data_IF_351450179827
#
_entry.id   IF_351450179827
#
_cell.length_a   1.000
_cell.length_b   1.000
_cell.length_c   1.000
_cell.angle_alpha   90.00
_cell.angle_beta   90.00
_cell.angle_gamma   90.00
#
_symmetry.space_group_name_H-M   'P 1'
#
loop_
_entity.id
_entity.type
_entity.pdbx_description
1 polymer ?
#
# COMPACT_ATOMS: atom_id res chain seq x y z
N UNK A 1 -14.19 -5.18 48.10
CA UNK A 1 -15.21 -4.50 47.06
C UNK A 1 -14.65 -4.20 46.20
N UNK A 2 -14.35 -4.79 45.41
CA UNK A 2 -13.23 -3.74 44.47
C UNK A 2 -14.00 -2.62 43.16
N UNK A 3 -14.44 -1.75 43.09
CA UNK A 3 -14.65 -0.91 42.27
C UNK A 3 -14.02 -1.25 40.85
N UNK A 4 -15.32 -1.63 39.84
CA UNK A 4 -15.02 -1.77 38.90
C UNK A 4 -14.60 -0.77 38.06
N UNK A 5 -13.14 -1.01 37.04
CA UNK A 5 -12.94 -0.21 36.81
C UNK A 5 -13.16 -0.78 34.81
N UNK A 6 -13.79 0.19 33.70
CA UNK A 6 -13.92 -0.31 32.56
C UNK A 6 -14.82 -0.56 31.11
N UNK A 7 -15.55 0.82 31.45
CA UNK A 7 -15.73 0.45 30.00
C UNK A 7 -16.28 2.18 29.37
N UNK A 8 -15.43 2.81 28.67
CA UNK A 8 -16.11 4.27 28.05
C UNK A 8 -16.24 3.91 26.60
N UNK A 9 -18.25 3.83 27.00
CA UNK A 9 -18.41 3.68 25.58
C UNK A 9 -18.61 3.65 23.89
N UNK A 10 -17.72 3.72 23.58
CA UNK A 10 -17.52 4.78 22.44
C UNK A 10 -17.55 5.74 22.25
N UNK A 11 -17.27 7.13 23.03
CA UNK A 11 -17.63 7.80 23.26
C UNK A 11 -16.27 9.00 22.73
N UNK A 12 -16.35 9.81 21.70
CA UNK A 12 -15.60 10.74 20.97
C UNK A 12 -14.90 11.93 21.63
N UNK A 13 -13.38 11.04 21.83
CA UNK A 13 -12.67 12.40 22.60
C UNK A 13 -12.70 13.72 21.88
N UNK A 14 -12.50 14.28 23.42
CA UNK A 14 -12.55 15.76 23.40
C UNK A 14 -11.39 16.83 22.39
N UNK A 15 -10.21 15.93 22.45
CA UNK A 15 -9.34 16.62 21.44
C UNK A 15 -9.42 16.20 19.47
N UNK A 16 -10.84 15.46 19.41
CA UNK A 16 -10.59 15.43 18.37
C UNK A 16 -11.04 16.61 17.24
N UNK A 17 -10.31 16.59 15.95
CA UNK A 17 -10.81 17.94 14.74
C UNK A 17 -11.82 17.16 14.43
N UNK A 18 -12.43 18.25 13.79
CA UNK A 18 -13.99 17.58 12.85
C UNK A 18 -13.79 16.57 12.15
N UNK A 19 -12.49 16.79 10.97
CA UNK A 19 -12.08 15.20 9.95
C UNK A 19 -12.17 13.71 11.20
N UNK A 20 -11.33 14.19 11.79
CA UNK A 20 -11.19 12.88 12.87
C UNK A 20 -12.48 12.89 13.22
N UNK A 21 -13.12 13.27 14.14
CA UNK A 21 -14.95 13.24 14.34
C UNK A 21 -15.39 12.19 13.45
N UNK A 22 -15.40 12.47 12.60
CA UNK A 22 -16.09 11.93 11.33
C UNK A 22 -15.22 10.71 11.00
N UNK A 23 -13.88 10.90 10.73
CA UNK A 23 -13.39 9.59 10.97
C UNK A 23 -14.12 8.46 12.12
N UNK A 24 -13.92 8.90 12.97
CA UNK A 24 -14.23 8.09 14.22
C UNK A 24 -15.38 7.14 14.33
N UNK A 25 -16.33 7.99 13.89
CA UNK A 25 -18.13 7.90 13.71
C UNK A 25 -18.14 6.62 12.21
N UNK A 26 -17.11 7.45 11.11
CA UNK A 26 -17.77 6.04 9.82
C UNK A 26 -16.57 4.72 10.43
N UNK A 27 -15.58 4.87 10.95
CA UNK A 27 -15.24 3.48 11.40
C UNK A 27 -15.75 2.88 12.35
N UNK A 28 -16.74 3.51 13.10
CA UNK A 28 -17.82 2.26 13.97
C UNK A 28 -18.79 1.87 13.19
N UNK A 29 -19.20 2.67 12.11
CA UNK A 29 -20.27 2.64 11.21
C UNK A 29 -19.48 1.45 10.42
N UNK A 30 -18.30 1.28 9.98
CA UNK A 30 -18.09 0.64 9.13
C UNK A 30 -18.33 0.92 7.76
N UNK A 31 -18.19 2.41 7.09
CA UNK A 31 -18.47 3.08 6.21
C UNK A 31 -17.13 4.10 5.51
N UNK A 32 -17.41 4.20 4.00
CA UNK A 32 -16.19 5.20 3.59
C UNK A 32 -16.19 6.09 4.46
N UNK A 33 -15.17 7.20 4.30
CA UNK A 33 -15.48 8.52 5.21
C UNK A 33 -14.28 9.07 3.68
N UNK A 34 -15.23 9.72 3.07
CA UNK A 34 -15.07 10.62 1.75
C UNK A 34 -14.39 12.23 2.31
N UNK A 35 -13.35 12.73 1.90
CA UNK A 35 -12.81 14.11 2.39
C UNK A 35 -12.58 15.15 1.19
N UNK A 36 -13.44 14.13 -0.16
CA UNK A 36 -12.67 14.91 -1.40
C UNK A 36 -13.82 15.80 -2.01
N UNK A 37 -13.36 16.71 -3.00
CA UNK A 37 -13.88 17.92 -2.99
C UNK A 37 -14.92 17.39 -4.71
N UNK A 38 -14.59 16.72 -5.17
CA UNK A 38 -15.17 15.92 -6.54
C UNK A 38 -14.33 16.71 -7.77
N UNK A 39 -13.14 17.74 -7.63
CA UNK A 39 -12.30 17.91 -8.51
C UNK A 39 -11.31 17.14 -8.36
N UNK A 40 -11.08 16.28 -9.50
CA UNK A 40 -9.63 15.73 -9.99
C UNK A 40 -8.17 16.78 -9.60
N UNK A 41 -8.35 17.92 -9.67
CA UNK A 41 -6.92 18.65 -9.82
C UNK A 41 -6.97 18.41 -8.36
N UNK A 42 -7.73 18.79 -7.38
CA UNK A 42 -7.95 19.75 -5.95
C UNK A 42 -7.76 18.38 -5.46
N UNK A 43 -7.91 16.91 -5.52
CA UNK A 43 -8.03 15.60 -5.02
C UNK A 43 -6.88 14.75 -5.11
N UNK A 44 -5.89 15.38 -5.88
CA UNK A 44 -4.90 14.67 -6.51
C UNK A 44 -3.88 14.67 -5.35
N UNK A 45 -3.53 13.27 -4.58
CA UNK A 45 -2.90 13.28 -3.72
C UNK A 45 -1.26 13.32 -4.28
N UNK A 46 -0.67 13.23 -5.35
CA UNK A 46 0.44 13.53 -5.79
C UNK A 46 1.24 14.88 -6.50
N UNK A 47 -0.33 15.44 -6.10
CA UNK A 47 0.10 16.52 -6.53
C UNK A 47 0.56 17.77 -5.62
N UNK A 48 0.99 18.89 -5.96
CA UNK A 48 1.44 19.80 -5.75
C UNK A 48 0.62 20.85 -4.38
N UNK A 49 -0.72 20.81 -4.84
CA UNK A 49 -1.77 21.46 -4.01
C UNK A 49 -1.45 21.27 -2.64
N UNK A 50 -1.87 22.16 -1.82
CA UNK A 50 -1.68 21.88 0.02
C UNK A 50 -3.08 21.24 0.13
N UNK A 51 -3.52 20.84 0.97
CA UNK A 51 -4.89 19.87 1.78
C UNK A 51 -4.72 20.52 3.28
N UNK A 52 -6.22 21.30 3.10
CA UNK A 52 -5.85 22.21 4.53
C UNK A 52 -6.35 21.10 5.46
N UNK A 53 -6.66 21.54 7.27
CA UNK A 53 -6.98 21.24 7.99
C UNK A 53 -8.24 20.30 7.96
N UNK A 54 -9.49 20.74 7.14
CA UNK A 54 -10.63 19.76 7.03
C UNK A 54 -10.75 18.77 5.88
N UNK A 55 -9.24 18.14 5.73
CA UNK A 55 -8.98 17.03 5.31
C UNK A 55 -8.13 16.14 6.13
N UNK A 56 -7.38 16.96 7.16
CA UNK A 56 -6.16 16.53 7.87
C UNK A 56 -6.77 15.42 8.90
N UNK A 57 -6.10 14.51 8.96
CA UNK A 57 -6.04 13.89 10.17
C UNK A 57 -4.91 12.81 10.61
N UNK A 58 -4.50 13.57 11.98
CA UNK A 58 -3.47 13.09 12.85
C UNK A 58 -3.03 11.52 12.73
N UNK A 59 -2.09 10.84 12.48
CA UNK A 59 -1.64 9.72 12.47
C UNK A 59 -1.41 9.20 13.57
N UNK A 60 -1.48 9.81 14.50
CA UNK A 60 -2.04 8.83 15.76
C UNK A 60 -3.49 8.10 16.21
N UNK A 61 -4.40 9.17 15.91
CA UNK A 61 -5.76 8.83 15.84
C UNK A 61 -6.05 7.81 14.96
N UNK A 62 -5.40 7.77 13.59
CA UNK A 62 -5.33 6.26 12.71
C UNK A 62 -4.97 5.21 13.44
N UNK A 63 -3.95 5.48 14.07
CA UNK A 63 -3.13 4.61 14.61
C UNK A 63 -3.88 3.55 16.51
N UNK A 64 -4.72 4.83 16.94
CA UNK A 64 -5.37 4.47 17.56
C UNK A 64 -6.72 3.71 17.00
N UNK A 65 -7.38 4.08 16.68
CA UNK A 65 -8.47 3.31 15.59
C UNK A 65 -8.57 1.44 15.26
N UNK A 66 -6.54 1.67 15.40
CA UNK A 66 -6.46 0.45 14.13
C UNK A 66 -5.88 -0.74 15.61
N UNK A 67 -5.37 -0.02 16.79
CA UNK A 67 -4.90 -0.80 17.59
C UNK A 67 -5.75 -1.48 18.67
N UNK A 68 -6.75 0.02 19.18
CA UNK A 68 -7.28 0.08 20.53
C UNK A 68 -8.67 1.37 20.13
N UNK A 69 -9.38 0.58 19.00
CA UNK A 69 -10.18 1.25 18.42
C UNK A 69 -11.99 1.06 19.09
N UNK A 70 -13.21 2.02 19.09
CA UNK A 70 -14.00 1.92 19.62
C UNK A 70 -14.97 0.29 19.32
N UNK A 71 -15.43 -0.19 19.87
CA UNK A 71 -16.97 -1.21 19.29
C UNK A 71 -17.49 -0.49 18.03
N UNK A 72 -17.56 -1.46 17.39
CA UNK A 72 -19.01 -1.51 16.45
C UNK A 72 -20.03 -0.37 16.33
N UNK A 73 -21.03 -0.09 16.31
CA UNK A 73 -22.25 -0.32 16.11
C UNK A 73 -23.08 -1.62 15.97
N UNK A 74 -23.81 -1.34 16.67
CA UNK A 74 -24.94 -2.80 16.67
C UNK A 74 -25.36 -2.87 15.11
N UNK A 75 -24.66 -4.14 15.04
CA UNK A 75 -24.97 -4.91 13.92
C UNK A 75 -23.93 -4.50 12.52
N UNK A 76 -22.88 -3.41 12.98
CA UNK A 76 -22.22 -2.91 12.01
C UNK A 76 -20.77 -3.82 12.38
N UNK A 77 -19.53 -3.60 11.10
CA UNK A 77 -18.23 -4.36 11.73
C UNK A 77 -17.17 -3.11 11.35
N UNK A 78 -16.43 -3.01 12.30
CA UNK A 78 -15.85 -1.80 11.92
C UNK A 78 -14.20 -1.62 11.66
N UNK A 79 -14.31 -0.97 10.38
CA UNK A 79 -13.62 -0.70 8.96
C UNK A 79 -13.26 0.80 8.88
N UNK A 80 -11.76 0.57 8.76
CA UNK A 80 -10.97 2.06 8.24
C UNK A 80 -11.10 2.50 6.95
N UNK A 81 -11.87 2.75 6.54
CA UNK A 81 -12.01 3.34 4.77
C UNK A 81 -11.86 4.62 4.60
N UNK A 82 -10.79 4.85 3.97
CA UNK A 82 -10.87 7.07 3.75
C UNK A 82 -10.68 6.83 2.56
N UNK A 83 -11.43 8.08 1.91
CA UNK A 83 -10.73 8.67 0.60
C UNK A 83 -10.72 10.49 0.27
N UNK A 84 -8.92 10.29 -0.02
CA UNK A 84 -8.96 11.78 -0.04
C UNK A 84 -7.78 12.46 1.10
N UNK A 85 -7.95 11.68 2.23
CA UNK A 85 -7.61 12.12 3.58
C UNK A 85 -6.33 12.82 3.69
N UNK A 86 -5.46 13.43 4.01
CA UNK A 86 -3.81 14.05 4.55
C UNK A 86 -3.73 13.29 5.85
N UNK A 87 -2.95 12.27 5.86
CA UNK A 87 -2.30 11.93 7.47
C UNK A 87 -0.88 12.62 7.65
N UNK A 88 -0.91 13.47 8.39
CA UNK A 88 -0.05 14.10 9.73
C UNK A 88 0.90 13.10 10.21
N UNK A 89 1.65 13.43 10.24
CA UNK A 89 3.19 12.95 11.02
C UNK A 89 3.11 11.25 11.02
N UNK A 90 4.28 10.78 11.42
CA UNK A 90 4.66 9.69 11.25
C UNK A 90 3.29 8.24 11.98
N UNK A 91 2.75 7.57 10.94
CA UNK A 91 1.88 6.33 11.45
C UNK A 91 2.66 5.26 11.45
N UNK A 92 2.76 4.47 12.94
CA UNK A 92 3.50 3.81 13.39
C UNK A 92 2.72 2.61 13.73
N UNK A 93 2.65 1.89 13.09
CA UNK A 93 2.01 0.47 13.79
C UNK A 93 2.69 -0.70 14.12
N UNK A 94 4.02 -0.56 14.34
CA UNK A 94 5.22 -1.49 14.62
C UNK A 94 4.68 -2.61 15.65
N UNK A 95 4.76 -3.94 15.72
CA UNK A 95 4.62 -5.06 16.34
C UNK A 95 3.10 -5.14 16.54
N UNK A 96 2.13 -4.18 16.01
CA UNK A 96 0.77 -4.18 16.19
C UNK A 96 -0.57 -5.33 15.47
N UNK A 97 -1.47 -5.51 16.05
CA UNK A 97 -2.01 -6.27 15.22
C UNK A 97 -3.42 -5.74 14.73
N UNK A 98 -3.38 -5.90 14.06
CA UNK A 98 -4.97 -4.89 13.22
C UNK A 98 -5.92 -5.88 12.25
N UNK A 99 -6.84 -5.94 12.97
CA UNK A 99 -8.07 -6.54 12.63
C UNK A 99 -9.30 -5.92 11.97
N UNK A 100 -9.36 -4.84 12.22
CA UNK A 100 -10.01 -3.65 11.00
C UNK A 100 -9.55 -3.94 9.66
N UNK A 101 -10.88 -3.75 8.62
CA UNK A 101 -9.83 -3.86 7.30
C UNK A 101 -9.98 -2.86 7.45
N UNK A 102 -8.42 -2.48 6.34
CA UNK A 102 -8.03 -0.80 6.47
C UNK A 102 -7.95 -1.13 4.46
N UNK A 103 -8.68 0.11 4.50
CA UNK A 103 -8.35 0.71 2.92
C UNK A 103 -8.28 2.09 2.66
N UNK A 104 -7.33 2.55 2.15
CA UNK A 104 -7.18 3.82 1.84
C UNK A 104 -7.02 4.00 0.48
N UNK A 105 -7.59 5.26 -0.02
CA UNK A 105 -7.76 5.75 -1.57
C UNK A 105 -7.43 6.99 -1.47
N UNK A 106 -6.62 7.66 -2.92
CA UNK A 106 -6.14 8.98 -3.21
C UNK A 106 -6.21 9.70 -1.42
N UNK A 107 -5.30 8.97 -0.84
CA UNK A 107 -4.74 9.90 0.56
C UNK A 107 -2.91 10.33 0.39
N UNK A 108 -2.79 11.13 0.97
CA UNK A 108 -1.43 11.73 1.05
C UNK A 108 -0.91 11.55 2.54
N UNK A 109 0.46 10.86 2.26
CA UNK A 109 1.28 11.04 4.15
C UNK A 109 1.98 12.13 3.88
N UNK A 110 1.94 12.76 5.16
CA UNK A 110 2.83 13.77 5.16
C UNK A 110 4.59 13.23 5.67
N UNK A 111 4.65 11.97 6.26
CA UNK A 111 5.46 11.10 6.75
C UNK A 111 5.77 9.84 6.16
N UNK A 112 6.59 8.74 6.77
CA UNK A 112 6.60 7.75 6.27
C UNK A 112 5.61 6.75 7.43
N UNK A 113 5.12 5.49 6.75
CA UNK A 113 4.25 4.54 7.23
C UNK A 113 5.01 3.36 7.89
N UNK A 114 5.46 3.19 9.03
CA UNK A 114 5.83 2.32 10.02
C UNK A 114 5.06 1.00 10.41
N UNK A 115 5.22 -0.45 9.55
CA UNK A 115 4.44 -1.48 9.39
C UNK A 115 5.60 -2.78 10.15
N UNK A 116 6.35 -2.14 10.25
CA UNK A 116 7.76 -3.44 10.72
C UNK A 116 6.84 -4.52 11.85
N UNK A 117 7.17 -5.87 11.44
CA UNK A 117 6.70 -6.80 12.66
C UNK A 117 5.14 -7.13 12.84
N UNK A 118 3.93 -5.70 12.03
CA UNK A 118 2.87 -5.88 11.88
C UNK A 118 2.23 -6.49 11.48
N UNK A 119 0.54 -6.99 11.97
CA UNK A 119 -0.39 -8.47 11.36
C UNK A 119 -1.57 -7.24 11.16
N UNK A 120 -1.97 -7.93 9.53
CA UNK A 120 -3.41 -7.50 9.24
C UNK A 120 -3.68 -8.77 8.69
N UNK A 121 -5.37 -8.75 9.08
CA UNK A 121 -5.97 -9.22 7.65
C UNK A 121 -5.59 -8.89 6.21
N UNK A 122 -6.12 -7.53 6.17
CA UNK A 122 -6.11 -7.08 4.67
C UNK A 122 -5.52 -5.80 4.54
N UNK A 123 -4.65 -4.74 3.76
CA UNK A 123 -4.20 -3.53 4.35
C UNK A 123 -4.03 -3.18 2.39
N UNK A 124 -5.06 -1.90 2.22
CA UNK A 124 -5.05 -1.34 0.59
C UNK A 124 -4.25 0.21 0.58
N UNK A 125 -3.51 0.65 0.03
CA UNK A 125 -3.49 2.54 -0.71
C UNK A 125 -2.95 2.04 -1.44
N UNK A 126 -4.34 2.35 -2.12
CA UNK A 126 -4.54 2.76 -3.57
C UNK A 126 -4.84 3.71 -4.72
N UNK A 127 -3.85 3.90 -5.12
CA UNK A 127 -3.42 5.74 -5.02
C UNK A 127 -3.01 6.60 -4.31
N UNK A 128 -1.96 6.45 -3.21
CA UNK A 128 -2.07 6.73 -2.47
C UNK A 128 -0.38 7.72 -2.39
N UNK A 129 -0.10 8.49 -2.05
CA UNK A 129 1.25 9.54 -1.67
C UNK A 129 1.59 9.20 -0.34
N UNK A 130 2.57 8.25 -0.08
CA UNK A 130 3.08 7.96 0.56
C UNK A 130 4.88 8.10 0.64
N UNK A 131 5.21 8.76 1.42
CA UNK A 131 7.21 8.97 1.65
C UNK A 131 7.81 7.94 1.55
N UNK A 132 7.25 7.35 2.52
CA UNK A 132 8.19 5.61 2.54
C UNK A 132 7.36 4.70 3.00
N UNK A 133 7.22 3.81 2.66
CA UNK A 133 6.59 2.34 3.69
C UNK A 133 7.91 1.58 3.72
N UNK A 134 7.88 1.57 5.35
CA UNK A 134 8.47 0.26 6.06
C UNK A 134 7.62 -1.19 6.80
N UNK A 135 7.72 -2.15 5.81
CA UNK A 135 7.16 -3.19 6.11
C UNK A 135 7.82 -4.26 6.18
N UNK A 136 8.89 -4.03 6.93
CA UNK A 136 9.88 -5.50 7.35
C UNK A 136 8.85 -6.47 8.22
N UNK A 137 9.03 -7.90 7.74
CA UNK A 137 8.25 -8.88 8.71
C UNK A 137 7.06 -8.95 8.93
N UNK A 138 6.10 -7.56 7.99
CA UNK A 138 4.99 -7.64 7.81
C UNK A 138 4.14 -8.79 7.63
N UNK A 139 2.96 -9.06 8.55
CA UNK A 139 1.94 -10.70 8.09
C UNK A 139 0.81 -10.38 7.86
N UNK A 140 0.71 -10.28 6.35
CA UNK A 140 -1.42 -10.26 5.97
C UNK A 140 -1.93 -11.25 5.65
N UNK A 141 -2.99 -11.67 6.31
CA UNK A 141 -3.48 -12.97 5.89
C UNK A 141 -4.08 -13.27 4.72
N UNK A 142 -5.09 -11.95 4.31
CA UNK A 142 -5.31 -11.32 2.81
C UNK A 142 -3.73 -10.69 2.03
N UNK A 143 -5.10 -9.91 1.44
CA UNK A 143 -3.82 -8.95 0.60
C UNK A 143 -3.23 -8.10 0.75
N UNK A 144 -2.09 -7.84 0.15
CA UNK A 144 -0.99 -6.31 0.49
C UNK A 144 -1.56 -5.57 -1.00
N UNK A 145 -2.54 -4.30 -0.80
CA UNK A 145 -2.68 -3.79 -2.10
C UNK A 145 -1.95 -2.28 -2.15
N UNK A 146 -1.20 -2.00 -3.47
CA UNK A 146 -0.69 -0.88 -3.41
C UNK A 146 -0.39 0.16 -4.63
N UNK A 147 -1.63 -0.32 -5.64
CA UNK A 147 -1.75 0.23 -7.05
C UNK A 147 -1.65 1.54 -6.93
N UNK A 148 -0.92 1.92 -8.33
CA UNK A 148 -1.39 3.43 -8.19
C UNK A 148 -0.40 4.33 -7.40
N UNK A 149 -0.01 4.10 -6.30
CA UNK A 149 0.62 4.64 -5.12
C UNK A 149 2.26 4.90 -5.37
N UNK A 150 2.80 6.07 -5.19
CA UNK A 150 3.75 6.78 -5.15
C UNK A 150 4.60 6.90 -3.71
N UNK A 151 5.47 6.11 -4.48
CA UNK A 151 7.02 5.54 -2.99
C UNK A 151 8.19 6.33 -3.26
N UNK A 152 8.28 8.09 -2.61
CA UNK A 152 9.47 8.49 -3.29
C UNK A 152 10.53 7.96 -2.42
N UNK A 153 10.41 7.26 -0.99
CA UNK A 153 11.72 6.61 -0.22
C UNK A 153 11.45 5.90 -0.29
N UNK A 154 10.93 4.43 -1.03
CA UNK A 154 11.11 3.47 -1.76
C UNK A 154 10.06 2.39 -0.75
N UNK A 155 9.94 1.24 -1.08
CA UNK A 155 9.27 0.39 -0.09
C UNK A 155 10.05 -1.04 0.31
N UNK A 156 10.08 -1.19 1.55
CA UNK A 156 10.74 -2.14 2.71
C UNK A 156 9.87 -3.93 3.04
N UNK A 157 10.07 -4.57 2.35
CA UNK A 157 9.13 -5.76 2.55
C UNK A 157 10.24 -6.76 2.87
N UNK A 158 11.14 -6.52 3.63
CA UNK A 158 12.21 -7.63 3.96
C UNK A 158 11.51 -8.38 5.16
N UNK A 159 11.57 -10.20 4.57
CA UNK A 159 11.47 -11.18 5.23
C UNK A 159 9.64 -10.95 5.84
N UNK A 160 9.21 -10.20 4.86
CA UNK A 160 7.67 -10.07 4.57
C UNK A 160 7.01 -11.29 4.10
N UNK A 161 5.56 -11.69 4.46
CA UNK A 161 4.38 -13.13 4.73
C UNK A 161 3.08 -12.20 4.28
N UNK A 162 2.99 -12.55 3.31
CA UNK A 162 1.86 -11.54 2.19
C UNK A 162 0.62 -12.96 2.00
N UNK A 163 -0.37 -13.55 2.37
CA UNK A 163 -0.79 -14.56 2.79
C UNK A 163 -1.52 -15.12 1.33
N UNK A 164 -2.14 -14.00 0.60
CA UNK A 164 -2.62 -14.00 -0.83
C UNK A 164 -1.79 -13.61 -1.61
N UNK A 165 -2.05 -11.97 -2.17
CA UNK A 165 -1.99 -11.74 -3.54
C UNK A 165 -1.37 -9.83 -2.91
N UNK A 166 0.14 -10.30 -3.72
CA UNK A 166 0.48 -8.59 -3.43
C UNK A 166 0.83 -7.77 -4.57
N UNK A 167 0.03 -6.69 -4.83
CA UNK A 167 -0.84 -5.83 -5.48
C UNK A 167 0.65 -4.44 -6.10
N UNK A 168 1.04 -4.11 -6.91
CA UNK A 168 2.04 -3.28 -7.06
C UNK A 168 1.39 -2.57 -8.71
N UNK A 169 0.42 -3.34 -9.21
CA UNK A 169 0.30 -2.62 -10.82
C UNK A 169 0.34 -1.13 -10.46
N UNK A 170 0.63 -0.19 -11.50
CA UNK A 170 0.96 0.75 -11.63
C UNK A 170 1.85 1.71 -10.89
N UNK A 171 2.00 1.41 -9.79
CA UNK A 171 3.34 2.05 -8.66
C UNK A 171 4.25 2.82 -9.16
N UNK A 172 4.82 3.77 -8.59
CA UNK A 172 6.09 4.47 -9.13
C UNK A 172 6.76 4.16 -7.46
N UNK A 173 7.92 3.70 -7.62
CA UNK A 173 8.87 3.75 -6.39
C UNK A 173 10.43 4.05 -6.99
N UNK A 174 10.55 5.15 -6.10
CA UNK A 174 12.17 5.59 -6.05
C UNK A 174 12.77 5.35 -4.99
N UNK A 175 14.08 5.44 -5.37
CA UNK A 175 14.83 4.42 -4.88
C UNK A 175 15.23 5.47 -2.84
N UNK A 176 15.33 4.49 -1.82
CA UNK A 176 15.97 5.00 -0.70
C UNK A 176 17.51 5.00 -0.86
N UNK A 177 17.85 5.17 0.14
CA UNK A 177 18.82 5.71 0.68
C UNK A 177 20.09 4.66 0.27
N UNK A 178 19.43 3.63 0.40
CA UNK A 178 20.49 2.60 0.10
C UNK A 178 20.57 2.34 -1.46
N UNK A 179 19.90 3.23 -2.48
CA UNK A 179 19.27 2.99 -3.87
C UNK A 179 18.82 1.96 -4.20
N UNK A 180 17.28 1.32 -3.49
CA UNK A 180 16.91 0.67 -3.49
C UNK A 180 15.33 1.01 -3.70
N UNK A 181 14.55 0.82 -4.68
CA UNK A 181 13.09 0.95 -5.10
C UNK A 181 12.30 0.12 -4.35
N UNK A 182 12.62 -1.27 -4.09
CA UNK A 182 12.07 -1.79 -2.97
C UNK A 182 12.69 -3.45 -3.15
N UNK A 183 12.69 -3.30 -1.28
CA UNK A 183 13.80 -4.37 -0.61
C UNK A 183 12.84 -6.01 -0.50
N UNK A 184 12.67 -6.55 -1.38
CA UNK A 184 11.92 -8.03 -0.56
C UNK A 184 12.65 -8.80 -0.09
N UNK A 185 13.62 -8.52 0.04
CA UNK A 185 14.42 -10.08 0.59
C UNK A 185 13.73 -10.93 1.23
N UNK A 186 13.56 -12.26 0.77
CA UNK A 186 13.04 -13.28 1.60
C UNK A 186 11.64 -13.27 2.04
N UNK A 187 11.13 -12.21 1.06
CA UNK A 187 9.63 -12.21 1.21
C UNK A 187 8.76 -13.29 0.76
N UNK A 188 7.92 -13.81 1.69
CA UNK A 188 6.95 -15.08 0.47
C UNK A 188 5.10 -14.37 0.37
N UNK A 189 5.13 -14.75 -0.72
CA UNK A 189 3.72 -14.18 -1.48
C UNK A 189 3.16 -15.46 -1.92
N UNK A 190 1.87 -15.66 -1.25
CA UNK A 190 1.26 -17.47 -1.05
C UNK A 190 0.36 -17.27 -2.31
N UNK A 191 0.08 -16.27 -3.06
CA UNK A 191 -0.60 -16.58 -4.37
C UNK A 191 0.45 -15.58 -5.35
N UNK A 192 0.04 -14.46 -6.28
CA UNK A 192 0.34 -13.71 -7.17
C UNK A 192 0.80 -12.64 -6.52
N UNK A 193 2.24 -12.15 -7.44
CA UNK A 193 3.07 -10.76 -6.99
C UNK A 193 2.42 -10.08 -8.30
N UNK A 194 1.63 -8.76 -8.35
CA UNK A 194 1.48 -8.91 -9.69
C UNK A 194 1.76 -6.66 -9.88
N UNK A 195 3.04 -6.85 -10.52
CA UNK A 195 3.35 -5.24 -10.67
C UNK A 195 3.47 -4.77 -12.39
N UNK A 196 2.08 -5.38 -13.03
CA UNK A 196 2.00 -4.56 -14.13
C UNK A 196 1.99 -3.29 -14.29
N UNK A 197 2.98 -2.87 -15.23
CA UNK A 197 2.92 -1.42 -15.50
C UNK A 197 3.49 -0.59 -14.50
N UNK A 198 4.29 -1.73 -13.40
CA UNK A 198 5.20 -0.83 -12.48
C UNK A 198 6.42 0.40 -12.76
N UNK A 199 6.30 1.30 -12.44
CA UNK A 199 8.04 2.36 -12.36
C UNK A 199 8.55 2.27 -11.10
N UNK A 200 9.76 1.57 -11.10
CA UNK A 200 10.59 1.80 -10.25
C UNK A 200 12.18 2.15 -10.54
N UNK A 201 12.52 3.16 -9.56
CA UNK A 201 13.92 4.00 -9.99
C UNK A 201 15.10 3.48 -8.84
N UNK A 202 15.44 2.32 -8.99
CA UNK A 202 16.19 2.06 -8.33
C UNK A 202 16.42 0.32 -8.31
N UNK A 203 17.00 -0.35 -7.58
CA UNK A 203 17.53 -1.62 -7.30
C UNK A 203 15.75 -2.68 -6.94
N UNK A 204 14.89 -3.78 -7.68
CA UNK A 204 14.12 -4.03 -7.15
C UNK A 204 14.80 -5.51 -6.88
N UNK A 205 14.85 -5.59 -5.24
CA UNK A 205 15.37 -6.46 -4.93
C UNK A 205 14.38 -7.67 -3.93
N UNK A 206 14.77 -8.98 -5.07
CA UNK A 206 13.70 -10.10 -4.77
C UNK A 206 15.00 -11.65 -3.77
N UNK A 207 15.95 -11.01 -3.63
CA UNK A 207 16.69 -12.17 -3.03
C UNK A 207 15.94 -13.28 -2.10
N UNK A 208 15.78 -14.33 -2.75
CA UNK A 208 15.54 -15.51 -2.16
C UNK A 208 14.11 -15.40 -1.76
N UNK A 209 13.43 -14.76 -2.12
CA UNK A 209 11.80 -14.44 -2.11
C UNK A 209 11.29 -16.02 -2.95
N UNK A 210 9.63 -15.98 -2.32
CA UNK A 210 9.01 -16.84 -2.94
C UNK A 210 7.88 -16.65 -3.25
N UNK A 211 7.04 -16.32 -4.33
CA UNK A 211 5.93 -16.77 -5.14
C UNK A 211 5.28 -17.50 -5.25
N UNK A 212 4.12 -18.07 -4.82
CA UNK A 212 3.20 -19.45 -4.63
C UNK A 212 2.33 -19.52 -6.15
N UNK A 213 2.70 -18.76 -6.80
CA UNK A 213 1.85 -18.71 -8.38
C UNK A 213 2.47 -18.22 -9.48
N UNK A 214 2.34 -16.78 -9.68
CA UNK A 214 2.77 -16.37 -10.67
C UNK A 214 3.65 -14.90 -10.10
N UNK A 215 4.75 -14.49 -11.13
CA UNK A 215 5.26 -13.34 -11.01
C UNK A 215 5.02 -12.20 -11.91
N UNK A 216 4.41 -10.94 -12.03
CA UNK A 216 3.59 -10.40 -13.42
C UNK A 216 4.47 -8.86 -13.61
N UNK A 217 5.98 -8.68 -13.88
CA UNK A 217 6.32 -7.34 -14.02
C UNK A 217 5.53 -6.99 -16.07
N UNK A 218 4.58 -7.46 -16.62
CA UNK A 218 4.10 -7.09 -17.89
C UNK A 218 4.11 -5.51 -17.72
N UNK A 219 4.95 -5.06 -18.58
CA UNK A 219 5.05 -3.22 -19.05
C UNK A 219 5.70 -2.89 -18.18
N UNK A 220 6.39 -3.53 -16.86
CA UNK A 220 7.37 -2.89 -16.06
C UNK A 220 8.14 -1.84 -16.56
N UNK A 221 8.73 -1.14 -16.08
CA UNK A 221 9.88 -0.28 -16.09
C UNK A 221 10.94 -0.51 -15.28
N UNK A 222 12.16 -0.70 -14.85
CA UNK A 222 12.73 -1.29 -13.92
C UNK A 222 14.18 -0.40 -14.26
N UNK A 223 14.08 0.91 -13.88
CA UNK A 223 15.10 1.77 -14.15
C UNK A 223 16.53 2.13 -12.91
N UNK A 224 17.49 1.34 -13.50
CA UNK A 224 18.78 1.78 -12.59
C UNK A 224 19.80 1.92 -12.95
N UNK A 225 20.29 2.59 -14.04
CA UNK A 225 20.96 2.75 -15.16
C UNK A 225 22.64 2.94 -14.55
N UNK A 226 22.94 3.35 -13.77
CA UNK A 226 24.07 4.21 -12.79
C UNK A 226 24.58 2.87 -11.73
N UNK A 227 24.11 1.34 -11.29
CA UNK A 227 24.07 1.23 -10.34
C UNK A 227 24.17 -0.86 -11.01
N UNK A 228 24.77 -1.55 -10.40
CA UNK A 228 24.87 -2.86 -10.62
C UNK A 228 23.36 -3.73 -11.19
N UNK A 229 22.47 -3.29 -10.99
CA UNK A 229 21.07 -4.33 -10.90
C UNK A 229 20.49 -3.07 -10.58
N UNK A 230 19.34 -3.43 -11.80
CA UNK A 230 17.75 -2.99 -11.78
C UNK A 230 16.70 -3.99 -11.29
N UNK A 231 17.36 -5.26 -11.37
CA UNK A 231 16.70 -6.61 -10.69
C UNK A 231 17.66 -7.22 -10.11
N UNK A 232 17.56 -7.84 -8.60
CA UNK A 232 18.07 -8.50 -8.37
C UNK A 232 17.01 -9.43 -7.43
N UNK A 233 16.99 -10.45 -8.31
CA UNK A 233 16.70 -12.10 -7.53
C UNK A 233 17.56 -13.23 -7.62
N UNK A 234 18.33 -13.71 -7.32
CA UNK A 234 18.83 -14.94 -7.09
C UNK A 234 18.57 -15.50 -6.03
N UNK A 235 17.89 -16.72 -6.35
CA UNK A 235 17.26 -17.64 -5.76
C UNK A 235 15.58 -17.49 -5.30
N UNK A 236 14.97 -16.66 -6.38
CA UNK A 236 14.20 -16.16 -6.49
C UNK A 236 12.94 -17.76 -6.97
N UNK A 237 11.94 -18.33 -5.60
CA UNK A 237 11.01 -19.05 -6.47
C UNK A 237 9.82 -18.70 -6.97
N UNK A 238 9.28 -19.28 -8.13
CA UNK A 238 8.05 -18.85 -8.92
C UNK A 238 7.57 -19.80 -9.28
N UNK A 239 6.08 -20.43 -8.84
CA UNK A 239 5.98 -21.84 -9.09
C UNK A 239 5.61 -22.09 -10.24
N UNK A 240 4.67 -20.95 -11.02
CA UNK A 240 4.29 -21.24 -12.27
C UNK A 240 4.74 -20.49 -13.41
N UNK A 241 4.79 -19.37 -13.40
CA UNK A 241 4.99 -18.22 -14.29
C UNK A 241 5.56 -17.33 -13.51
N UNK A 242 6.64 -16.61 -14.35
CA UNK A 242 7.23 -15.15 -14.13
C UNK A 242 7.10 -14.84 -15.58
N UNK A 243 6.21 -13.46 -15.89
CA UNK A 243 6.22 -12.36 -17.19
C UNK A 243 6.62 -11.52 -17.25
N UNK A 244 7.27 -11.08 -18.46
CA UNK A 244 8.23 -10.09 -18.44
C UNK A 244 7.89 -9.63 -19.97
N UNK A 245 6.65 -9.12 -20.17
CA UNK A 245 5.97 -8.80 -21.28
C UNK A 245 5.58 -7.90 -21.57
N UNK A 246 5.44 -7.19 -23.20
CA UNK A 246 4.16 -6.11 -22.66
C UNK A 246 3.15 -5.67 -22.10
N UNK A 247 2.31 -4.74 -21.40
CA UNK A 247 1.29 -4.58 -21.11
C UNK A 247 0.48 -3.78 -22.19
N UNK A 248 -1.34 -4.11 -22.35
CA UNK A 248 -1.90 -3.21 -23.03
C UNK A 248 -2.14 -2.07 -22.30
N UNK A 249 -2.43 -0.82 -22.70
CA UNK A 249 -2.80 0.18 -22.34
C UNK A 249 -4.26 0.39 -22.47
N UNK A 250 -4.95 -0.08 -21.72
CA UNK A 250 -6.23 -0.42 -21.63
C UNK A 250 -7.39 -1.10 -20.71
N UNK A 251 -8.56 -1.22 -20.53
CA UNK A 251 -9.36 -1.16 -19.48
C UNK A 251 -9.11 -2.92 -19.35
N UNK A 252 -8.99 -3.27 -17.99
CA UNK A 252 -7.88 -4.61 -17.49
C UNK A 252 -9.38 -5.51 -17.62
N UNK A 253 -10.13 -5.36 -18.45
CA UNK A 253 -11.59 -6.49 -18.52
C UNK A 253 -11.22 -7.81 -19.36
N UNK A 254 -10.00 -7.48 -20.17
CA UNK A 254 -9.68 -8.02 -21.34
C UNK A 254 -8.45 -9.12 -20.95
N UNK A 255 -8.12 -10.09 -20.06
CA UNK A 255 -7.49 -10.97 -19.72
C UNK A 255 -7.65 -11.90 -20.66
N UNK A 256 -6.77 -12.18 -21.98
CA UNK A 256 -6.87 -13.49 -22.94
C UNK A 256 -7.54 -13.54 -24.23
N UNK A 257 -7.56 -11.99 -24.60
CA UNK A 257 -7.40 -11.82 -26.09
C UNK A 257 -6.24 -10.60 -26.44
N UNK A 258 -5.93 -11.34 -27.86
CA UNK A 258 -5.12 -10.28 -28.57
C UNK A 258 -5.72 -9.01 -28.52
N UNK A 259 -4.33 -8.17 -28.35
CA UNK A 259 -4.98 -6.82 -28.15
C UNK A 259 -5.56 -6.07 -29.30
N UNK A 260 -7.01 -5.39 -29.14
CA UNK A 260 -8.05 -5.02 -30.34
C UNK A 260 -5.93 -3.62 -31.00
N UNK A 261 -6.20 -3.75 -32.07
CA UNK A 261 -5.40 -2.60 -33.33
C UNK A 261 -5.82 -1.54 -33.06
N UNK A 262 -4.51 -1.11 -32.27
CA UNK A 262 -4.43 0.02 -32.31
C UNK A 262 -4.48 0.15 -30.46
N UNK A 263 -4.49 -0.76 -29.35
CA UNK A 263 -4.34 -0.79 -28.42
C UNK A 263 -2.58 0.40 -28.21
N UNK A 264 -2.87 0.95 -26.86
CA UNK A 264 -1.22 1.31 -26.97
C UNK A 264 -0.71 0.31 -25.73
N UNK A 265 0.39 0.19 -26.50
CA UNK A 265 1.16 -0.91 -25.71
C UNK A 265 2.47 -0.61 -24.71
N UNK A 266 2.37 -1.02 -23.64
CA UNK A 266 3.30 -0.64 -22.64
C UNK A 266 5.00 -1.88 -22.80
N UNK A 267 5.59 -1.36 -23.13
CA UNK A 267 7.00 -2.42 -23.49
C UNK A 267 7.61 -3.13 -21.92
N UNK A 268 7.82 -4.18 -21.39
CA UNK A 268 8.90 -3.87 -20.51
C UNK A 268 9.94 -3.33 -20.75
N UNK A 269 10.69 -2.52 -19.74
CA UNK A 269 11.92 -2.33 -19.97
C UNK A 269 12.95 -2.54 -18.53
N UNK A 270 14.19 -2.82 -19.15
CA UNK A 270 14.95 -2.53 -17.54
C UNK A 270 16.87 -2.11 -18.36
N UNK A 271 16.48 -1.30 -17.76
CA UNK A 271 17.59 -0.33 -17.75
C UNK A 271 18.65 -0.50 -16.57
N UNK A 272 20.01 -1.34 -16.02
CA UNK A 272 20.28 -2.07 -15.48
C UNK A 272 20.69 -3.49 -15.46
N UNK A 273 21.24 -3.95 -14.28
CA UNK A 273 21.73 -5.82 -14.55
C UNK A 273 20.17 -6.40 -14.27
N UNK A 274 20.67 -7.14 -14.87
CA UNK A 274 19.27 -8.39 -14.21
C UNK A 274 20.21 -9.41 -13.78
N UNK A 275 19.65 -10.05 -12.39
CA UNK A 275 20.56 -11.13 -11.55
C UNK A 275 19.24 -12.10 -11.18
N UNK A 276 18.93 -13.01 -11.51
CA UNK A 276 18.22 -14.17 -11.19
C UNK A 276 18.55 -15.65 -10.67
#
# INVERSE_FOLDING_TARGET
MTQGAGHRDGELPDDLTTAEAGMWQAFRNGSVYDLSSGDALVDDPHGGRPWGPERTVRARIVCWLLLDGPPALAGRVSSLQLVGVRISDTMDLAGGTVVPYVELRRCRFDREVLLPETRFTTVRLVDCAVPRLEAARLHTEGDLHLPRSRFPGGIRLTDAQIGTDLLLNQAIVHRDRSGRSIAADGMTVGQDLQAEMLESHGEVSLRSAQVGVSLSLRGARLLNPYTRHALNAPQLTVERTLYLTPAGLGSPLLRGTTPAQGTRIQRFECEGGVRL
#
